data_IF_346985572482
#
_entry.id   IF_346985572482
#
_cell.length_a   1.000
_cell.length_b   1.000
_cell.length_c   1.000
_cell.angle_alpha   90.00
_cell.angle_beta   90.00
_cell.angle_gamma   90.00
#
_symmetry.space_group_name_H-M   'P 1'
#
loop_
_entity.id
_entity.type
_entity.pdbx_description
1 polymer ?
#
# COMPACT_ATOMS: atom_id res chain seq x y z
N UNK A 1 6.40 -3.94 -8.43
CA UNK A 1 5.27 -3.21 -8.53
C UNK A 1 3.89 -3.10 -8.83
N UNK A 2 2.87 -2.64 -8.26
CA UNK A 2 1.47 -2.44 -9.05
C UNK A 2 1.71 -1.37 -9.86
N UNK A 3 0.34 -1.49 -10.87
CA UNK A 3 -0.04 -0.69 -11.36
C UNK A 3 0.34 1.05 -11.22
N UNK A 4 0.92 1.96 -11.71
CA UNK A 4 0.66 3.56 -11.36
C UNK A 4 -0.16 3.81 -12.08
N UNK A 5 -0.66 5.00 -11.37
CA UNK A 5 -2.39 5.72 -11.63
C UNK A 5 -3.68 4.43 -11.49
N UNK A 6 -3.21 3.17 -10.85
CA UNK A 6 -4.78 2.47 -10.69
C UNK A 6 -5.61 3.42 -10.04
N UNK A 7 -6.89 3.01 -10.20
CA UNK A 7 -7.91 3.41 -9.59
C UNK A 7 -8.46 2.41 -8.37
N UNK A 8 -7.98 1.36 -8.53
CA UNK A 8 -8.18 0.49 -7.84
C UNK A 8 -9.68 -0.34 -8.59
N UNK A 9 -10.57 -1.41 -7.84
CA UNK A 9 -11.54 -2.16 -8.23
C UNK A 9 -11.31 -3.16 -9.34
N UNK A 10 -12.34 -3.72 -9.67
CA UNK A 10 -11.89 -5.10 -10.48
C UNK A 10 -12.29 -4.63 -12.12
N UNK A 11 -12.51 -3.13 -12.30
CA UNK A 11 -12.86 -3.04 -13.96
C UNK A 11 -11.23 -2.32 -14.21
N UNK A 12 -11.02 -2.76 -15.35
CA UNK A 12 -9.73 -2.50 -16.14
C UNK A 12 -9.83 -0.89 -16.36
N UNK A 13 -9.55 -0.15 -16.31
CA UNK A 13 -9.20 1.49 -16.15
C UNK A 13 -7.68 1.91 -17.09
N UNK A 14 -7.76 3.38 -17.69
CA UNK A 14 -6.47 3.53 -18.42
C UNK A 14 -6.09 2.50 -19.30
N UNK A 15 -6.94 1.86 -20.14
CA UNK A 15 -7.00 0.77 -21.27
C UNK A 15 -5.22 1.38 -21.94
N UNK A 16 -5.58 2.35 -22.51
CA UNK A 16 -4.79 2.76 -23.66
C UNK A 16 -3.15 3.73 -23.05
N UNK A 17 -3.50 4.39 -21.66
CA UNK A 17 -1.88 4.34 -21.21
C UNK A 17 -1.22 3.24 -20.28
N UNK A 18 -1.96 2.17 -20.17
CA UNK A 18 -1.42 0.70 -19.72
C UNK A 18 -0.73 0.39 -20.89
N UNK A 19 -1.69 -0.15 -21.94
CA UNK A 19 -0.97 -0.39 -23.39
C UNK A 19 0.01 0.04 -24.07
N UNK A 20 0.18 1.52 -23.85
CA UNK A 20 1.12 2.56 -24.86
C UNK A 20 2.12 2.55 -23.53
N UNK A 21 2.40 2.74 -22.28
CA UNK A 21 3.23 2.94 -21.41
C UNK A 21 4.08 1.61 -21.01
N UNK A 22 3.40 0.50 -20.66
CA UNK A 22 3.97 -0.59 -20.11
C UNK A 22 3.31 -1.90 -21.07
N UNK A 23 2.98 -1.81 -22.18
CA UNK A 23 2.54 -2.85 -23.32
C UNK A 23 1.69 -3.69 -22.25
N UNK A 24 0.25 -4.06 -21.26
CA UNK A 24 -0.34 -4.71 -21.18
C UNK A 24 -1.95 -4.10 -21.34
N UNK A 25 -2.87 -4.94 -21.67
CA UNK A 25 -3.93 -4.38 -22.19
C UNK A 25 -4.78 -5.22 -21.07
N UNK A 26 -4.63 -6.25 -19.76
CA UNK A 26 -5.54 -6.21 -18.84
C UNK A 26 -4.85 -6.75 -17.60
N UNK A 27 -5.62 -7.64 -16.71
CA UNK A 27 -5.38 -7.75 -15.74
C UNK A 27 -4.47 -9.15 -15.37
N UNK A 28 -4.68 -9.74 -16.03
CA UNK A 28 -3.41 -10.91 -16.49
C UNK A 28 -2.54 -10.82 -16.99
N UNK A 29 -2.31 -10.22 -18.07
CA UNK A 29 -0.97 -9.47 -18.12
C UNK A 29 -0.17 -8.55 -17.78
N UNK A 30 -1.25 -7.95 -16.66
CA UNK A 30 -0.24 -7.01 -15.83
C UNK A 30 -0.05 -7.81 -14.57
N UNK A 31 -0.94 -9.28 -13.79
CA UNK A 31 -0.28 -10.02 -13.14
C UNK A 31 0.75 -10.64 -13.48
N UNK A 32 0.70 -11.02 -14.62
CA UNK A 32 1.98 -11.92 -15.30
C UNK A 32 3.25 -10.64 -15.53
N UNK A 33 3.37 -9.72 -15.95
CA UNK A 33 4.55 -8.96 -16.13
C UNK A 33 5.05 -9.03 -14.32
N UNK A 34 3.93 -8.42 -13.26
CA UNK A 34 4.61 -7.85 -12.05
C UNK A 34 5.44 -9.45 -11.36
N UNK A 35 4.67 -10.14 -11.40
CA UNK A 35 5.44 -11.30 -11.33
C UNK A 35 6.51 -12.07 -11.57
N UNK A 36 6.52 -11.73 -12.85
CA UNK A 36 7.71 -12.54 -13.75
C UNK A 36 8.80 -11.10 -13.40
N UNK A 37 8.66 -10.47 -12.78
CA UNK A 37 9.85 -9.05 -12.20
C UNK A 37 10.32 -9.71 -10.88
N UNK A 38 9.39 -9.92 -9.88
CA UNK A 38 9.08 -10.67 -8.73
C UNK A 38 10.25 -12.26 -8.86
N UNK A 39 9.92 -12.67 -10.17
CA UNK A 39 10.60 -13.66 -10.13
C UNK A 39 12.08 -13.69 -10.69
N UNK A 40 12.38 -12.33 -11.50
CA UNK A 40 13.57 -12.53 -11.90
C UNK A 40 14.31 -12.01 -11.36
N UNK A 41 14.24 -11.75 -9.95
CA UNK A 41 15.51 -11.07 -8.67
C UNK A 41 16.19 -12.17 -7.91
N UNK A 42 17.22 -12.33 -8.14
CA UNK A 42 17.59 -13.76 -7.03
C UNK A 42 17.68 -13.43 -5.44
N UNK A 43 17.07 -11.88 -5.34
CA UNK A 43 16.45 -11.74 -4.10
C UNK A 43 15.19 -12.57 -3.55
N UNK A 44 15.71 -13.13 -2.15
CA UNK A 44 14.38 -13.82 -1.57
C UNK A 44 13.34 -12.98 -1.29
N UNK A 45 13.76 -11.63 -0.48
CA UNK A 45 12.82 -10.94 0.17
C UNK A 45 12.11 -9.49 -0.71
N UNK A 46 10.80 -9.85 -1.07
CA UNK A 46 10.16 -8.47 -2.06
C UNK A 46 9.14 -7.53 -1.28
N UNK A 47 9.53 -6.65 -1.85
CA UNK A 47 8.04 -5.79 -1.12
C UNK A 47 7.98 -4.93 -2.10
N UNK A 48 6.23 -5.21 -2.75
CA UNK A 48 5.35 -4.39 -3.51
C UNK A 48 5.27 -3.09 -3.10
N UNK A 49 5.48 -2.13 -3.98
CA UNK A 49 4.85 -0.91 -4.25
C UNK A 49 4.00 -0.59 -5.03
N UNK A 50 2.54 -0.30 -4.52
CA UNK A 50 1.65 0.25 -5.60
C UNK A 50 1.18 1.84 -5.49
N UNK A 51 0.29 2.43 -6.45
CA UNK A 51 -0.05 3.35 -6.43
C UNK A 51 -1.98 3.06 -5.63
N UNK A 52 -2.47 2.06 -5.62
CA UNK A 52 -3.26 1.91 -4.60
C UNK A 52 -2.80 0.22 -4.28
N UNK A 53 -3.68 -0.18 -2.78
CA UNK A 53 -3.32 -1.63 -2.61
C UNK A 53 -4.02 -2.78 -3.07
N UNK A 54 -3.89 -3.73 -2.89
CA UNK A 54 -4.49 -5.30 -3.53
C UNK A 54 -5.90 -5.22 -2.94
N UNK A 55 -6.44 -6.04 -3.99
CA UNK A 55 -7.80 -7.02 -3.67
C UNK A 55 -7.66 -7.82 -2.41
N UNK A 56 -8.91 -7.82 -1.76
CA UNK A 56 -8.80 -8.85 -0.56
C UNK A 56 -8.80 -7.85 0.88
N UNK A 57 -8.42 -6.10 0.66
CA UNK A 57 -8.21 -5.27 1.84
C UNK A 57 -9.50 -4.30 2.28
N UNK A 58 -10.98 -4.40 1.64
CA UNK A 58 -11.68 -3.62 1.27
C UNK A 58 -12.97 -4.33 1.86
N UNK A 59 -13.58 -5.45 3.21
CA UNK A 59 -14.35 -5.55 3.20
C UNK A 59 -15.40 -4.66 3.85
N UNK A 60 -14.34 -3.69 4.87
CA UNK A 60 -15.22 -2.98 5.37
C UNK A 60 -14.59 -1.25 4.64
N UNK A 61 -15.81 0.04 4.68
CA UNK A 61 -14.91 1.21 4.52
C UNK A 61 -14.05 2.05 5.04
N UNK A 62 -13.71 1.24 6.13
CA UNK A 62 -12.32 1.45 7.21
C UNK A 62 -11.61 0.44 6.49
N UNK A 63 -11.25 -0.31 6.29
CA UNK A 63 -10.21 -1.57 5.85
C UNK A 63 -9.38 -0.79 4.48
N UNK A 64 -8.00 -1.10 4.50
CA UNK A 64 -7.34 -0.35 3.79
C UNK A 64 -7.73 -0.19 2.70
N UNK A 65 -8.31 -1.01 1.40
CA UNK A 65 -8.80 -0.88 0.40
C UNK A 65 -9.90 -0.72 0.02
N UNK A 66 -11.38 -0.38 1.74
CA UNK A 66 -12.14 -0.13 1.63
C UNK A 66 -12.97 1.28 1.01
N UNK A 67 -14.06 1.03 -0.28
CA UNK A 67 -14.69 1.83 -0.54
C UNK A 67 -15.66 2.74 0.66
N UNK A 68 -15.54 3.99 0.78
CA UNK A 68 -16.32 4.92 1.36
C UNK A 68 -16.75 5.98 1.05
N UNK A 69 -17.35 5.72 -0.29
CA UNK A 69 -18.01 6.68 -1.02
C UNK A 69 -19.33 5.86 -1.61
N UNK A 70 -20.19 7.17 -2.16
CA UNK A 70 -21.72 6.19 -2.60
C UNK A 70 -21.45 5.47 -3.62
N UNK A 71 -22.03 4.61 -3.82
CA UNK A 71 -22.62 3.52 -2.87
C UNK A 71 -21.88 2.78 -2.56
N UNK A 72 -21.70 2.98 -0.75
CA UNK A 72 -20.65 3.04 0.04
C UNK A 72 -20.42 1.32 0.29
N UNK A 73 -19.31 0.68 0.84
CA UNK A 73 -18.60 -1.19 0.28
C UNK A 73 -18.08 -1.23 -0.92
N UNK A 74 -17.89 -2.24 -1.06
CA UNK A 74 -16.66 -3.28 -1.87
C UNK A 74 -15.22 -2.72 -1.94
N UNK A 75 -14.93 -3.51 -2.16
CA UNK A 75 -13.30 -3.86 -2.29
C UNK A 75 -12.33 -3.16 -3.58
N UNK A 76 -11.79 -1.80 -3.15
CA UNK A 76 -11.26 -0.88 -3.80
C UNK A 76 -9.93 -1.53 -4.29
N UNK A 77 -9.54 -2.17 -3.93
CA UNK A 77 -7.94 -3.04 -4.35
C UNK A 77 -7.73 -3.65 -5.62
N UNK A 78 -6.60 -3.72 -5.94
CA UNK A 78 -5.95 -4.07 -7.06
C UNK A 78 -6.53 -5.38 -7.54
N UNK A 79 -7.21 -6.45 -8.26
CA UNK A 79 -6.70 -7.57 -8.13
C UNK A 79 -5.74 -8.44 -9.00
N UNK A 80 -5.16 -7.39 -10.18
CA UNK A 80 -3.76 -8.11 -10.51
C UNK A 80 -2.68 -8.04 -9.78
N UNK A 81 -2.42 -6.70 -8.64
CA UNK A 81 -1.77 -6.69 -7.48
C UNK A 81 -1.42 -7.79 -6.65
N UNK A 82 -2.58 -8.50 -6.13
CA UNK A 82 -3.04 -9.25 -5.29
C UNK A 82 -2.70 -10.50 -5.75
N UNK A 83 -3.25 -11.08 -7.33
CA UNK A 83 -2.47 -12.20 -7.68
C UNK A 83 -0.86 -12.56 -7.70
N UNK A 84 -0.75 -11.66 -8.32
CA UNK A 84 1.22 -11.01 -8.48
C UNK A 84 1.57 -11.39 -6.59
N UNK A 85 1.13 -11.20 -5.85
CA UNK A 85 1.84 -11.34 -4.24
C UNK A 85 2.12 -12.78 -4.12
N UNK A 86 0.23 -13.15 -4.33
CA UNK A 86 0.19 -14.86 -4.29
C UNK A 86 1.24 -15.67 -5.04
N UNK A 87 1.14 -15.34 -6.35
CA UNK A 87 2.26 -15.74 -7.07
C UNK A 87 3.30 -16.01 -6.50
N UNK A 88 3.86 -14.75 -6.01
CA UNK A 88 5.29 -14.79 -5.88
C UNK A 88 5.59 -15.48 -4.29
N UNK A 89 4.64 -15.28 -3.40
CA UNK A 89 4.60 -16.77 -2.33
C UNK A 89 4.54 -17.78 -2.86
N UNK A 90 4.24 -18.11 -3.63
CA UNK A 90 3.78 -19.68 -4.57
C UNK A 90 5.27 -20.15 -4.75
N UNK A 91 6.31 -18.98 -5.21
CA UNK A 91 7.89 -19.23 -5.50
C UNK A 91 8.53 -19.16 -3.74
N UNK A 92 8.00 -19.38 -3.07
CA UNK A 92 9.06 -19.42 -1.45
C UNK A 92 9.61 -18.05 -1.72
N UNK A 93 9.51 -16.94 -2.13
CA UNK A 93 9.87 -15.77 -1.95
C UNK A 93 8.93 -15.16 -0.75
N UNK A 94 9.51 -14.58 0.55
CA UNK A 94 8.84 -13.64 1.27
C UNK A 94 8.96 -12.45 0.74
N UNK A 95 7.27 -11.91 1.33
CA UNK A 95 6.43 -10.62 1.22
C UNK A 95 6.70 -9.98 2.66
N UNK A 96 7.32 -9.72 2.86
CA UNK A 96 7.11 -9.07 4.28
C UNK A 96 6.18 -7.30 3.97
N UNK A 97 6.62 -6.66 3.20
CA UNK A 97 5.73 -5.29 2.74
C UNK A 97 5.39 -5.14 1.44
N UNK A 98 3.65 -5.04 1.90
CA UNK A 98 3.36 -4.32 0.50
C UNK A 98 2.81 -2.94 0.67
N UNK A 99 3.15 -2.14 0.37
CA UNK A 99 2.59 -0.25 0.79
C UNK A 99 2.59 -0.17 -0.60
N UNK A 100 1.80 1.00 -0.31
CA UNK A 100 0.44 1.80 -1.29
C UNK A 100 -0.39 2.90 -0.47
N UNK A 101 -0.92 3.50 -1.81
CA UNK A 101 -1.97 4.57 -1.48
C UNK A 101 -2.86 4.76 -1.59
N UNK A 102 -3.38 5.80 -2.39
CA UNK A 102 -4.82 5.74 -2.98
C UNK A 102 -6.13 6.02 -2.20
N UNK A 103 -6.00 5.53 -1.46
CA UNK A 103 -7.20 5.32 -0.31
C UNK A 103 -6.99 6.53 0.98
N UNK A 104 -7.32 7.56 1.39
CA UNK A 104 -7.14 8.67 1.64
C UNK A 104 -7.73 8.54 3.36
N UNK A 105 -7.08 8.29 4.33
CA UNK A 105 -7.09 8.00 5.61
C UNK A 105 -8.54 8.14 6.65
N UNK A 106 -8.99 9.48 6.12
CA UNK A 106 -10.08 10.50 6.36
C UNK A 106 -11.18 10.18 5.66
N UNK A 107 -12.31 9.28 5.99
CA UNK A 107 -13.48 8.58 5.29
C UNK A 107 -13.71 9.79 4.61
N UNK A 108 -14.86 10.12 3.82
CA UNK A 108 -15.65 10.84 3.01
C UNK A 108 -16.70 11.43 3.62
N UNK A 109 -17.63 10.33 4.43
CA UNK A 109 -19.08 10.47 5.17
C UNK A 109 -18.61 10.30 6.15
N UNK A 110 -17.72 9.65 6.77
CA UNK A 110 -17.93 8.93 8.32
C UNK A 110 -16.19 10.09 9.01
N UNK A 111 -16.33 9.75 10.77
CA UNK A 111 -15.18 10.84 11.77
C UNK A 111 -14.58 9.52 11.49
N UNK A 112 -14.84 8.41 11.21
CA UNK A 112 -13.78 7.08 11.28
C UNK A 112 -12.94 7.42 10.80
N UNK A 113 -11.35 6.72 11.05
CA UNK A 113 -10.26 6.62 10.32
C UNK A 113 -9.93 5.14 9.67
N UNK A 114 -9.96 5.34 8.50
CA UNK A 114 -9.37 4.02 7.77
C UNK A 114 -8.07 3.43 8.50
N UNK A 115 -8.38 1.80 8.47
CA UNK A 115 -6.89 0.88 9.14
C UNK A 115 -5.57 1.30 8.35
N UNK A 116 -4.66 2.07 8.84
CA UNK A 116 -3.50 2.29 7.75
C UNK A 116 -2.57 0.92 7.57
N UNK A 117 -2.79 0.04 8.60
CA UNK A 117 -1.92 -1.26 8.55
C UNK A 117 -3.04 -2.64 8.38
N UNK A 118 -3.06 -3.82 7.81
CA UNK A 118 -3.39 -5.06 7.69
C UNK A 118 -2.29 -6.05 8.15
N UNK A 119 -2.13 -7.09 8.70
CA UNK A 119 -1.29 -8.09 9.18
C UNK A 119 -2.28 -9.19 8.23
N UNK A 120 -1.46 -10.16 7.36
CA UNK A 120 -2.14 -11.19 6.57
C UNK A 120 -1.83 -12.09 7.94
N UNK A 121 -1.57 -13.46 7.76
CA UNK A 121 -2.55 -15.18 8.71
C UNK A 121 -1.00 -15.25 8.00
N UNK A 122 -0.68 -15.14 7.30
CA UNK A 122 0.90 -15.55 6.82
C UNK A 122 2.37 -14.85 7.20
N UNK A 123 1.81 -13.38 7.76
CA UNK A 123 2.58 -12.67 7.99
C UNK A 123 3.11 -11.55 7.46
N UNK A 124 2.79 -11.00 6.44
CA UNK A 124 3.18 -10.10 5.26
C UNK A 124 2.40 -8.66 5.98
N UNK A 125 2.80 -7.79 5.82
CA UNK A 125 2.55 -6.68 6.67
C UNK A 125 1.56 -5.56 5.01
N UNK A 126 0.49 -5.60 5.10
CA UNK A 126 0.24 -4.03 4.09
C UNK A 126 0.01 -3.03 4.92
N UNK A 127 0.57 -1.87 4.33
CA UNK A 127 0.90 -0.84 4.55
C UNK A 127 -0.34 0.55 3.04
N UNK A 128 -0.94 0.81 4.26
CA UNK A 128 -1.66 2.56 3.22
C UNK A 128 -1.13 3.25 3.47
N UNK A 129 0.03 4.12 3.22
CA UNK A 129 0.66 5.51 3.15
C UNK A 129 -0.43 6.74 2.85
N UNK A 130 -1.05 6.98 2.79
CA UNK A 130 -2.26 7.67 2.48
C UNK A 130 -2.53 8.57 3.17
N UNK A 131 -1.88 9.02 4.13
CA UNK A 131 -2.26 10.35 5.63
C UNK A 131 -2.09 11.32 4.10
N UNK A 132 -3.38 12.18 4.47
CA UNK A 132 -3.14 13.28 4.09
C UNK A 132 -4.10 14.30 4.99
N UNK A 133 -3.51 15.30 4.87
CA UNK A 133 -2.81 16.54 4.47
C UNK A 133 -0.96 16.14 4.04
N UNK A 134 -0.14 15.56 3.10
CA UNK A 134 1.02 15.70 3.27
C UNK A 134 1.99 16.92 3.93
N UNK A 135 1.19 17.83 3.76
CA UNK A 135 2.36 19.06 4.36
C UNK A 135 1.32 19.81 4.99
N UNK A 136 1.25 20.16 6.84
CA UNK A 136 0.38 21.20 7.69
C UNK A 136 1.51 22.18 7.89
N UNK A 137 0.67 23.43 7.86
CA UNK A 137 1.80 24.87 8.26
C UNK A 137 1.76 24.84 9.75
N UNK A 138 2.89 24.78 10.50
CA UNK A 138 3.18 25.02 11.95
C UNK A 138 3.70 26.46 12.21
N UNK A 139 3.75 27.17 13.48
CA UNK A 139 4.44 28.27 13.43
C UNK A 139 5.87 28.37 13.30
N UNK A 140 6.67 27.20 13.19
CA UNK A 140 8.18 26.78 13.33
C UNK A 140 8.25 26.41 11.08
N UNK A 141 6.96 26.70 10.37
CA UNK A 141 7.15 26.15 9.42
C UNK A 141 6.53 24.87 9.01
N UNK A 142 6.55 24.44 7.95
CA UNK A 142 5.83 23.20 7.30
C UNK A 142 6.43 22.23 7.93
N UNK A 143 5.21 21.08 8.43
CA UNK A 143 6.06 20.06 8.57
C UNK A 143 4.93 19.02 7.59
N UNK A 144 6.23 17.81 7.41
CA UNK A 144 5.76 17.04 6.40
C UNK A 144 5.72 15.82 7.07
N UNK A 145 4.12 15.23 6.46
CA UNK A 145 4.60 13.46 6.67
C UNK A 145 4.88 12.27 5.75
N UNK A 146 5.66 11.39 6.77
CA UNK A 146 5.98 10.33 6.27
C UNK A 146 5.82 9.01 7.05
N UNK A 147 5.56 8.06 6.03
CA UNK A 147 5.71 6.47 6.77
C UNK A 147 6.94 6.17 6.71
N UNK A 148 7.60 5.93 7.66
CA UNK A 148 9.04 5.24 7.87
C UNK A 148 9.06 3.83 8.41
N UNK A 149 9.59 2.59 7.92
CA UNK A 149 9.27 1.40 8.16
C UNK A 149 10.57 0.93 8.23
N UNK A 150 10.69 0.10 9.82
CA UNK A 150 12.38 -0.38 9.98
C UNK A 150 11.59 -1.56 10.01
N UNK A 151 12.75 -2.21 9.45
CA UNK A 151 12.92 -3.82 8.82
C UNK A 151 14.65 -4.15 9.49
N UNK A 152 14.53 -5.54 10.26
CA UNK A 152 15.71 -6.15 10.47
C UNK A 152 15.53 -7.87 9.95
N UNK A 153 16.52 -8.11 9.18
CA UNK A 153 16.74 -9.26 8.32
C UNK A 153 15.27 -9.70 7.74
N UNK A 154 15.29 -8.71 6.89
CA UNK A 154 13.84 -9.33 5.95
C UNK A 154 12.97 -9.57 6.55
N UNK A 155 12.55 -8.78 7.60
CA UNK A 155 11.14 -8.63 8.60
C UNK A 155 10.80 -7.24 9.06
N UNK A 156 9.66 -6.56 8.70
CA UNK A 156 9.10 -5.39 9.58
C UNK A 156 9.04 -5.50 10.64
N UNK A 157 10.07 -4.87 11.42
CA UNK A 157 10.33 -4.15 12.50
C UNK A 157 9.10 -3.66 13.43
N UNK A 158 8.91 -2.05 12.99
CA UNK A 158 8.18 -1.25 13.24
C UNK A 158 7.75 -0.66 12.20
N UNK A 159 6.50 0.14 11.81
CA UNK A 159 6.27 1.42 11.02
C UNK A 159 5.44 2.34 11.84
N UNK A 160 6.02 3.58 11.76
CA UNK A 160 5.78 4.70 12.13
C UNK A 160 5.12 5.59 10.82
N UNK A 161 3.78 6.37 11.58
CA UNK A 161 3.87 7.83 10.90
C UNK A 161 4.25 8.73 11.37
N UNK A 162 5.51 9.73 10.92
CA UNK A 162 6.19 10.71 11.12
C UNK A 162 6.15 11.87 10.69
N UNK A 163 6.16 13.15 11.71
CA UNK A 163 6.09 14.39 10.79
C UNK A 163 7.50 14.48 11.20
N UNK A 164 8.00 15.50 10.15
CA UNK A 164 9.29 15.98 9.95
C UNK A 164 9.36 17.60 9.81
N UNK A 165 9.64 17.89 10.49
CA UNK A 165 10.03 20.06 10.33
C UNK A 165 11.11 19.94 9.41
N UNK A 166 11.09 21.32 8.62
CA UNK A 166 12.13 21.65 7.60
C UNK A 166 13.81 21.51 8.10
N UNK A 167 14.19 21.82 9.25
CA UNK A 167 15.37 21.52 9.83
C UNK A 167 15.56 19.90 10.04
N UNK A 168 14.29 19.08 9.50
CA UNK A 168 14.34 17.09 9.04
C UNK A 168 14.36 16.82 10.46
N UNK A 169 14.01 17.56 11.67
CA UNK A 169 13.70 17.06 12.47
C UNK A 169 12.17 16.00 13.01
N UNK A 170 12.18 15.37 13.50
CA UNK A 170 10.95 14.52 13.79
C UNK A 170 10.48 15.17 14.95
N UNK A 171 9.37 15.82 14.22
CA UNK A 171 8.20 16.81 15.38
C UNK A 171 6.96 15.67 16.41
N UNK A 172 7.12 14.50 15.47
CA UNK A 172 5.91 13.75 16.19
C UNK A 172 5.74 12.39 15.61
N UNK A 173 5.85 11.37 16.40
CA UNK A 173 5.88 9.94 16.02
C UNK A 173 4.54 9.15 16.47
N UNK A 174 4.30 8.32 15.33
CA UNK A 174 2.97 7.41 15.96
C UNK A 174 3.46 6.25 15.32
N UNK A 175 3.42 5.47 16.22
CA UNK A 175 4.00 3.87 15.75
C UNK A 175 2.16 3.16 15.24
N UNK A 176 2.38 2.28 14.18
CA UNK A 176 1.22 2.50 13.23
C UNK A 176 1.54 0.33 13.66
N UNK A 177 2.70 0.30 13.89
CA UNK A 177 2.87 -1.56 13.79
C UNK A 177 4.14 -1.45 14.81
N UNK A 178 4.23 -2.67 15.51
CA UNK A 178 5.21 -2.77 16.16
C UNK A 178 5.28 -4.50 16.46
N UNK A 179 6.47 -5.04 15.96
CA UNK A 179 6.63 -6.63 15.97
C UNK A 179 7.00 -6.44 17.57
N UNK A 180 5.90 -7.46 17.98
CA UNK A 180 5.93 -7.83 19.38
C UNK A 180 7.71 -8.41 19.81
N UNK A 181 9.01 -8.02 20.68
CA UNK A 181 9.32 -9.02 21.08
C UNK A 181 9.42 -10.29 21.45
N UNK A 182 9.46 -11.58 20.93
CA UNK A 182 9.30 -12.82 20.85
C UNK A 182 10.98 -13.43 20.71
#
# INVERSE_FOLDING_TARGET
>A
GGRPFSWGSSEWKNAQFYRDRYGVENFAESTERIAKAAASTSNNTIIFLGHNGPLGLGDRAIDPCGKDWHPVGGDYGDPDLADAIAKTQLLAKQVPLVTFGHMHHRLHNSIELRKPVFVSPTGTIYLNAAKVPRIIKASEGNHHNFSLVSMQAGIVSQISLIWVASDRGIVSEQILYERANT
#
